data_IF_350390769372
#
_entry.id   IF_350390769372
#
_cell.length_a   1.000
_cell.length_b   1.000
_cell.length_c   1.000
_cell.angle_alpha   90.00
_cell.angle_beta   90.00
_cell.angle_gamma   90.00
#
_symmetry.space_group_name_H-M   'P 1'
#
loop_
_entity.id
_entity.type
_entity.pdbx_description
1 polymer ?
#
# COMPACT_ATOMS: atom_id res chain seq x y z
N UNK A 1 -23.00 3.49 47.20
CA UNK A 1 -22.07 2.71 45.90
C UNK A 1 -22.00 1.27 46.23
N UNK A 2 -22.32 0.41 46.14
CA UNK A 2 -21.86 -1.39 46.58
C UNK A 2 -20.90 -1.41 45.55
N UNK A 3 -19.66 -1.46 45.37
CA UNK A 3 -18.23 -2.44 44.39
C UNK A 3 -19.84 -3.24 43.66
N UNK A 4 -19.69 -3.50 41.77
CA UNK A 4 -20.15 -4.39 41.62
C UNK A 4 -19.68 -5.67 41.55
N UNK A 5 -20.26 -7.28 41.59
CA UNK A 5 -19.36 -8.34 41.79
C UNK A 5 -18.42 -8.89 40.38
N UNK A 6 -17.02 -8.76 41.09
CA UNK A 6 -16.32 -8.86 39.94
C UNK A 6 -16.45 -10.62 39.26
N UNK A 7 -16.87 -10.20 38.12
CA UNK A 7 -16.56 -11.96 37.01
C UNK A 7 -15.53 -12.93 37.14
N UNK A 8 -15.68 -14.17 37.55
CA UNK A 8 -14.59 -14.98 37.64
C UNK A 8 -13.79 -15.03 36.54
N UNK A 9 -14.21 -14.50 35.30
CA UNK A 9 -12.95 -14.41 34.42
C UNK A 9 -12.52 -13.10 34.57
N UNK A 10 -12.79 -12.35 35.52
CA UNK A 10 -12.31 -11.07 35.32
C UNK A 10 -11.02 -11.37 36.80
N UNK A 11 -11.40 -11.96 37.96
CA UNK A 11 -10.39 -12.50 38.72
C UNK A 11 -9.04 -13.36 37.80
N UNK A 12 -9.76 -14.30 37.44
CA UNK A 12 -8.87 -15.06 36.41
C UNK A 12 -7.49 -14.25 35.37
N UNK A 13 -7.92 -13.00 34.68
CA UNK A 13 -7.17 -12.52 34.36
C UNK A 13 -6.42 -11.03 35.16
N UNK A 14 -6.97 -10.67 36.33
CA UNK A 14 -6.39 -9.65 37.05
C UNK A 14 -4.91 -10.04 37.43
N UNK A 15 -3.82 -9.48 37.19
CA UNK A 15 -2.63 -9.42 37.59
C UNK A 15 -2.28 -9.72 39.14
N UNK A 16 -1.51 -11.03 39.62
CA UNK A 16 -1.36 -11.07 41.09
C UNK A 16 -0.51 -10.10 41.39
N UNK A 17 0.52 -9.41 40.47
CA UNK A 17 2.02 -8.69 40.90
C UNK A 17 1.56 -7.56 41.01
N UNK A 18 2.26 -6.42 41.94
CA UNK A 18 2.08 -5.10 41.85
C UNK A 18 2.60 -4.08 40.56
N UNK A 19 2.00 -3.24 40.01
CA UNK A 19 2.24 -2.70 38.79
C UNK A 19 3.49 -1.71 39.37
N UNK A 20 4.85 -2.44 39.74
CA UNK A 20 5.80 -2.10 39.76
C UNK A 20 6.91 -3.20 39.60
N UNK A 21 8.08 -2.43 39.61
CA UNK A 21 8.84 -3.42 38.86
C UNK A 21 10.11 -3.74 40.34
N UNK A 22 10.04 -2.95 40.99
CA UNK A 22 10.70 -3.18 42.22
C UNK A 22 10.67 -4.49 43.14
N UNK A 23 11.62 -4.95 43.39
CA UNK A 23 11.31 -6.52 44.26
C UNK A 23 10.80 -8.04 42.89
N UNK A 24 10.80 -7.68 41.90
CA UNK A 24 10.47 -8.61 40.65
C UNK A 24 12.17 -9.36 40.88
N UNK A 25 12.14 -10.68 40.27
CA UNK A 25 12.72 -11.48 40.34
C UNK A 25 12.73 -11.68 38.33
N UNK A 26 14.55 -11.04 37.67
CA UNK A 26 14.18 -10.61 36.43
C UNK A 26 14.97 -11.99 35.64
N UNK A 27 15.04 -12.90 36.42
CA UNK A 27 15.22 -14.78 35.54
C UNK A 27 13.73 -15.31 35.24
N UNK A 28 13.11 -14.94 36.08
CA UNK A 28 11.71 -15.20 36.14
C UNK A 28 10.84 -14.76 35.51
N UNK A 29 10.83 -15.24 34.15
CA UNK A 29 10.48 -14.89 32.62
C UNK A 29 8.60 -14.92 33.02
N UNK A 30 7.56 -15.57 33.51
CA UNK A 30 6.82 -15.77 33.51
C UNK A 30 6.52 -14.31 34.70
N UNK A 31 7.17 -13.84 35.59
CA UNK A 31 6.48 -13.28 36.63
C UNK A 31 7.00 -11.24 36.21
N UNK A 32 8.34 -11.44 35.81
CA UNK A 32 8.81 -10.27 34.76
C UNK A 32 7.20 -9.95 33.89
N UNK A 33 7.07 -11.05 32.84
CA UNK A 33 5.86 -10.82 32.34
C UNK A 33 4.53 -10.60 32.68
N UNK A 34 4.05 -10.71 33.77
CA UNK A 34 3.02 -10.63 34.43
C UNK A 34 3.36 -9.23 35.22
N UNK A 35 4.25 -8.54 35.65
CA UNK A 35 4.85 -6.96 36.28
C UNK A 35 4.73 -6.69 35.16
N UNK A 36 5.15 -6.60 33.61
CA UNK A 36 5.03 -5.85 32.68
C UNK A 36 3.57 -5.43 32.37
N UNK A 37 2.74 -6.37 32.19
CA UNK A 37 1.78 -6.42 31.74
C UNK A 37 0.58 -5.79 33.20
N UNK A 38 0.98 -5.62 34.28
CA UNK A 38 0.15 -4.97 35.38
C UNK A 38 0.27 -3.38 34.86
N UNK A 39 2.06 -3.12 34.97
CA UNK A 39 1.78 -1.64 34.58
C UNK A 39 2.05 -1.34 33.30
N UNK A 40 1.17 -1.74 32.33
CA UNK A 40 0.61 -1.46 30.69
C UNK A 40 -1.21 -1.13 31.04
N UNK A 41 -1.40 -2.49 31.93
CA UNK A 41 -2.79 -1.94 32.21
C UNK A 41 -2.84 -0.76 32.72
N UNK A 42 -2.37 -0.34 33.97
CA UNK A 42 -2.75 0.95 34.72
C UNK A 42 -2.30 1.91 33.76
N UNK A 43 -1.01 2.41 33.10
CA UNK A 43 -1.19 3.09 31.94
C UNK A 43 -1.91 3.75 31.07
N UNK A 44 -2.87 2.14 30.59
CA UNK A 44 -3.74 2.19 29.81
C UNK A 44 -5.02 2.69 31.04
N UNK A 45 -5.51 2.64 31.78
CA UNK A 45 -6.34 2.87 32.96
C UNK A 45 -6.21 4.70 32.91
N UNK A 46 -4.74 5.06 33.27
CA UNK A 46 -4.90 6.24 33.46
C UNK A 46 -5.16 6.66 31.63
N UNK A 47 -4.98 6.83 30.74
CA UNK A 47 -5.15 7.18 29.47
C UNK A 47 -6.57 7.02 29.38
N UNK A 48 -7.63 5.85 29.39
CA UNK A 48 -8.94 5.87 29.77
C UNK A 48 -9.88 6.84 30.95
N UNK A 49 -8.89 7.24 31.79
CA UNK A 49 -9.56 8.04 32.69
C UNK A 49 -9.36 9.81 32.12
N UNK A 50 -8.48 10.19 31.89
CA UNK A 50 -8.06 11.26 30.90
C UNK A 50 -9.36 11.40 29.50
N UNK A 51 -9.60 10.19 28.87
CA UNK A 51 -10.54 10.50 27.83
C UNK A 51 -11.60 10.73 28.19
N UNK A 52 -12.13 10.03 29.64
CA UNK A 52 -13.53 10.15 30.38
C UNK A 52 -13.45 11.60 30.68
N UNK A 53 -12.65 11.82 31.66
CA UNK A 53 -12.33 13.60 31.93
C UNK A 53 -12.81 14.58 30.78
N UNK A 54 -12.04 14.49 29.47
CA UNK A 54 -12.34 14.98 28.28
C UNK A 54 -14.04 14.75 27.90
N UNK A 55 -14.62 13.88 27.75
CA UNK A 55 -15.96 13.92 27.38
C UNK A 55 -16.50 14.63 28.27
N UNK A 56 -16.25 14.48 29.80
CA UNK A 56 -17.43 15.09 30.45
C UNK A 56 -17.27 16.61 30.77
N UNK A 57 -15.66 17.06 30.39
CA UNK A 57 -15.28 18.41 30.29
C UNK A 57 -16.09 19.07 29.47
N UNK A 58 -16.20 18.17 28.21
CA UNK A 58 -17.06 18.49 26.51
C UNK A 58 -17.99 18.60 27.14
N UNK A 59 -18.99 17.37 27.74
CA UNK A 59 -20.50 17.93 28.12
C UNK A 59 -20.27 19.34 28.87
N UNK A 60 -19.39 19.63 29.59
CA UNK A 60 -19.72 20.62 30.66
C UNK A 60 -19.91 22.13 30.04
N UNK A 61 -18.77 22.33 28.81
CA UNK A 61 -18.58 23.54 27.70
C UNK A 61 -19.99 23.20 27.03
N UNK A 62 -21.09 22.68 26.86
CA UNK A 62 -22.04 22.22 26.31
C UNK A 62 -23.26 23.04 26.76
N UNK A 63 -22.96 22.44 28.10
CA UNK A 63 -24.21 22.74 29.37
C UNK A 63 -24.34 23.79 29.38
N UNK A 64 -23.20 24.62 30.29
CA UNK A 64 -23.20 25.86 30.35
C UNK A 64 -22.38 27.17 29.65
N UNK A 65 -22.21 26.71 27.97
CA UNK A 65 -22.34 27.83 27.22
C UNK A 65 -20.70 28.92 27.56
N UNK A 66 -21.53 30.38 27.95
CA UNK A 66 -20.74 31.33 27.79
C UNK A 66 -19.90 31.21 29.50
N UNK A 67 -20.52 30.68 30.45
CA UNK A 67 -20.52 30.39 31.67
C UNK A 67 -19.33 28.99 31.95
N UNK A 68 -18.61 28.80 31.23
CA UNK A 68 -17.78 27.35 31.17
C UNK A 68 -16.39 27.84 31.46
N UNK A 69 -16.20 29.05 32.28
CA UNK A 69 -14.81 29.40 32.60
C UNK A 69 -14.45 29.31 33.98
N UNK A 70 -15.81 29.96 34.55
CA UNK A 70 -16.30 30.09 35.97
C UNK A 70 -16.01 28.28 36.04
N UNK A 71 -17.21 27.45 35.86
CA UNK A 71 -17.92 26.41 35.95
C UNK A 71 -17.12 25.01 35.88
N UNK A 72 -16.32 25.25 34.46
CA UNK A 72 -15.55 23.94 33.92
C UNK A 72 -13.93 23.85 34.34
N UNK A 73 -13.95 24.52 35.16
CA UNK A 73 -12.49 25.07 35.76
C UNK A 73 -11.82 23.78 36.15
N UNK A 74 -12.53 23.12 36.80
CA UNK A 74 -12.38 21.93 37.92
C UNK A 74 -12.03 20.87 36.89
N UNK A 75 -13.07 20.45 35.80
CA UNK A 75 -12.67 19.44 35.03
C UNK A 75 -11.42 19.65 34.41
N UNK A 76 -11.19 20.98 33.75
CA UNK A 76 -10.05 21.53 32.98
C UNK A 76 -8.61 20.97 34.05
N UNK A 77 -8.60 21.40 35.29
CA UNK A 77 -7.78 20.83 36.03
C UNK A 77 -7.43 20.13 36.26
N UNK A 78 -7.97 18.94 36.39
CA UNK A 78 -8.02 17.50 36.79
C UNK A 78 -7.65 16.78 35.29
N UNK A 79 -7.96 17.34 34.18
CA UNK A 79 -7.57 16.85 33.00
C UNK A 79 -5.96 17.37 32.86
N UNK A 80 -5.63 18.69 32.99
CA UNK A 80 -4.33 19.06 33.46
C UNK A 80 -3.36 17.98 33.73
N UNK A 81 -3.85 17.50 34.90
CA UNK A 81 -3.10 16.83 35.84
C UNK A 81 -2.88 15.90 35.69
N UNK A 82 -4.03 15.03 34.70
CA UNK A 82 -4.12 13.57 34.29
C UNK A 82 -2.91 13.97 33.06
N UNK A 83 -2.88 14.95 32.01
CA UNK A 83 -2.24 14.93 30.89
C UNK A 83 -0.33 14.92 31.69
N UNK A 84 -0.15 15.46 32.23
CA UNK A 84 0.97 15.85 32.78
C UNK A 84 1.65 13.97 33.12
N UNK A 85 0.63 13.68 33.74
CA UNK A 85 0.93 11.97 34.31
C UNK A 85 0.88 11.00 33.64
N UNK A 86 0.19 11.37 31.89
CA UNK A 86 0.14 10.26 30.93
C UNK A 86 1.22 10.87 29.97
N UNK A 87 2.10 12.10 29.56
CA UNK A 87 2.89 12.46 29.23
C UNK A 87 4.57 11.61 29.50
N UNK A 88 4.41 11.55 30.70
CA UNK A 88 5.67 10.41 31.70
C UNK A 88 5.67 9.60 31.41
N UNK A 89 4.66 8.86 31.09
CA UNK A 89 4.01 6.91 30.58
C UNK A 89 4.46 6.73 28.92
N UNK A 90 4.11 8.49 28.23
CA UNK A 90 4.37 8.65 26.56
C UNK A 90 6.05 8.06 26.40
N UNK A 91 6.72 8.87 27.46
CA UNK A 91 8.46 8.76 27.22
C UNK A 91 9.05 7.09 27.40
N UNK A 92 8.76 6.78 28.42
CA UNK A 92 8.81 5.54 28.81
C UNK A 92 8.02 4.29 27.95
N UNK A 93 7.80 4.51 26.42
CA UNK A 93 7.40 3.56 25.56
C UNK A 93 7.58 3.94 23.76
N UNK A 94 9.12 4.08 23.56
CA UNK A 94 9.07 4.43 22.30
C UNK A 94 8.32 3.79 21.09
N UNK A 95 7.06 4.17 20.98
CA UNK A 95 5.55 4.56 20.12
C UNK A 95 5.89 5.17 18.70
N UNK A 96 7.09 6.44 19.13
CA UNK A 96 6.75 7.48 17.54
C UNK A 96 8.73 7.78 17.60
N UNK A 97 9.24 7.11 18.30
CA UNK A 97 10.87 7.38 18.01
C UNK A 97 11.21 6.47 16.82
N UNK A 98 10.28 5.39 16.83
CA UNK A 98 10.62 4.53 15.64
C UNK A 98 10.06 4.70 13.99
N UNK A 99 9.75 5.63 13.83
CA UNK A 99 8.83 6.48 12.88
C UNK A 99 10.08 7.76 12.49
N UNK A 100 10.34 8.52 13.96
CA UNK A 100 10.99 9.59 14.03
C UNK A 100 12.89 9.33 12.95
N UNK A 101 13.12 8.30 13.49
CA UNK A 101 14.78 7.91 13.48
C UNK A 101 14.88 7.61 12.23
N UNK A 102 13.97 6.99 11.42
CA UNK A 102 13.74 6.83 9.98
C UNK A 102 13.78 7.91 8.98
N UNK A 103 13.65 9.06 9.64
CA UNK A 103 13.40 10.55 8.47
C UNK A 103 14.44 11.39 9.04
N UNK A 104 15.03 11.12 10.00
CA UNK A 104 16.13 12.44 10.81
C UNK A 104 17.61 11.43 10.26
N UNK A 105 17.93 11.32 9.28
CA UNK A 105 19.09 10.49 8.63
C UNK A 105 19.75 11.17 8.05
N UNK A 106 19.35 12.71 7.20
CA UNK A 106 19.97 13.04 6.24
C UNK A 106 19.67 14.83 7.07
N UNK A 107 20.44 15.35 7.84
CA UNK A 107 20.73 16.86 7.50
C UNK A 107 21.63 17.15 9.14
N UNK A 108 23.11 16.70 8.79
CA UNK A 108 24.00 17.65 9.65
C UNK A 108 25.19 18.60 8.84
N UNK A 109 24.71 19.61 9.03
CA UNK A 109 25.37 21.11 8.51
C UNK A 109 26.79 21.11 8.04
N UNK A 110 27.34 21.37 7.23
CA UNK A 110 28.13 22.45 6.59
C UNK A 110 27.71 23.72 6.11
N UNK A 111 28.60 24.60 6.81
CA UNK A 111 28.44 26.09 6.19
C UNK A 111 28.78 26.31 4.87
N UNK A 112 28.31 27.21 4.17
CA UNK A 112 28.68 28.33 3.15
C UNK A 112 27.18 28.30 2.06
N UNK A 113 26.75 29.97 2.09
CA UNK A 113 26.01 30.76 1.43
C UNK A 113 25.56 30.10 0.16
N UNK A 114 24.09 30.52 0.03
CA UNK A 114 23.35 30.79 -0.74
C UNK A 114 21.72 31.14 -0.92
N UNK A 115 21.45 32.26 -0.44
CA UNK A 115 20.18 33.07 -1.47
C UNK A 115 18.76 32.05 -1.12
N UNK A 116 17.71 32.61 -0.65
CA UNK A 116 16.66 32.69 -0.79
C UNK A 116 16.16 32.89 -2.00
N UNK A 117 15.40 31.71 -2.37
CA UNK A 117 14.84 31.72 -3.77
C UNK A 117 13.42 31.58 -3.14
N UNK A 118 12.27 32.94 -3.41
CA UNK A 118 11.34 33.27 -2.93
C UNK A 118 10.32 32.73 -3.77
N UNK A 119 9.63 32.26 -3.57
CA UNK A 119 8.45 31.33 -4.25
C UNK A 119 7.31 32.21 -4.30
N UNK A 120 7.50 32.64 -6.08
CA UNK A 120 6.55 33.63 -6.30
C UNK A 120 5.10 32.31 -6.40
N UNK A 121 4.05 32.93 -5.61
CA UNK A 121 2.84 32.39 -6.23
C UNK A 121 2.16 32.74 -7.81
N UNK A 122 1.72 31.70 -8.50
CA UNK A 122 1.13 32.09 -9.72
C UNK A 122 0.13 32.98 -9.64
N UNK A 123 0.25 33.89 -10.07
CA UNK A 123 -0.52 35.05 -10.03
C UNK A 123 -1.39 34.61 -11.48
N UNK A 124 -3.19 34.71 -11.03
CA UNK A 124 -4.21 34.82 -11.58
C UNK A 124 -4.34 35.85 -12.96
N UNK A 125 -4.23 35.03 -13.93
CA UNK A 125 -4.17 35.83 -15.37
C UNK A 125 -5.88 34.89 -15.73
N UNK A 126 -6.45 36.44 -16.04
CA UNK A 126 -7.62 36.24 -16.62
C UNK A 126 -7.81 35.39 -18.21
N UNK A 127 -8.81 34.89 -18.27
CA UNK A 127 -8.64 34.28 -19.99
C UNK A 127 -9.35 35.73 -20.68
N UNK A 128 -8.46 36.24 -22.01
CA UNK A 128 -9.06 36.74 -23.22
C UNK A 128 -10.25 35.91 -23.96
N UNK A 129 -11.32 36.24 -24.24
CA UNK A 129 -12.34 35.99 -24.95
C UNK A 129 -11.58 35.72 -26.60
N UNK A 130 -11.43 34.88 -27.22
CA UNK A 130 -11.58 34.50 -28.77
C UNK A 130 -12.88 34.13 -29.27
N UNK A 131 -13.21 35.06 -29.88
CA UNK A 131 -14.67 34.54 -30.61
C UNK A 131 -14.26 33.39 -31.83
N UNK A 132 -14.99 32.48 -31.96
CA UNK A 132 -14.32 31.21 -33.07
C UNK A 132 -15.95 31.72 -33.36
N UNK A 133 -15.43 32.23 -35.24
CA UNK A 133 -16.29 32.33 -36.37
C UNK A 133 -16.16 30.75 -36.84
N UNK A 134 -17.71 30.46 -36.80
CA UNK A 134 -18.02 28.74 -37.24
C UNK A 134 -17.96 29.15 -38.85
N UNK A 135 -17.43 28.38 -40.12
CA UNK A 135 -17.86 28.12 -41.23
C UNK A 135 -17.53 26.38 -41.43
N UNK A 136 -19.27 25.95 -41.84
CA UNK A 136 -19.21 24.85 -42.15
C UNK A 136 -18.97 24.69 -43.63
N UNK A 137 -18.45 23.80 -44.12
CA UNK A 137 -18.53 23.45 -45.44
C UNK A 137 -18.89 21.59 -45.85
N UNK A 138 -19.66 21.56 -46.38
CA UNK A 138 -19.81 20.02 -46.81
C UNK A 138 -19.28 19.97 -48.18
N UNK A 139 -18.67 19.16 -48.63
CA UNK A 139 -19.31 18.50 -50.06
C UNK A 139 -18.54 17.28 -49.70
N UNK A 140 -19.56 15.90 -50.57
CA UNK A 140 -18.66 14.54 -50.61
C UNK A 140 -19.01 14.35 -52.25
N UNK A 141 -18.07 12.94 -52.88
CA UNK A 141 -18.30 12.48 -53.61
C UNK A 141 -17.05 11.11 -53.70
N UNK A 142 -17.66 9.70 -53.14
CA UNK A 142 -17.88 9.15 -54.76
C UNK A 142 -16.21 8.13 -55.06
N UNK A 143 -16.73 6.62 -54.46
CA UNK A 143 -16.31 5.51 -55.14
C UNK A 143 -15.21 5.46 -56.09
N UNK A 144 -14.38 4.30 -55.35
CA UNK A 144 -13.64 3.70 -56.87
C UNK A 144 -13.22 2.41 -55.92
N UNK A 145 -13.82 0.69 -56.47
CA UNK A 145 -12.97 -0.15 -55.69
C UNK A 145 -11.88 -1.01 -56.77
N UNK A 146 -11.14 -1.84 -56.64
CA UNK A 146 -10.99 -3.25 -57.20
C UNK A 146 -9.41 -3.91 -56.89
N UNK A 147 -9.60 -4.71 -56.44
CA UNK A 147 -8.54 -5.91 -55.98
C UNK A 147 -7.31 -6.72 -56.97
N UNK A 148 -6.47 -7.27 -56.06
CA UNK A 148 -5.82 -8.51 -57.40
C UNK A 148 -4.50 -9.10 -56.12
N UNK A 149 -4.41 -10.49 -55.51
CA UNK A 149 -4.21 -11.62 -55.96
C UNK A 149 -2.31 -11.70 -55.27
N UNK A 150 -1.81 -13.13 -54.87
CA UNK A 150 -0.57 -13.31 -54.30
C UNK A 150 0.38 -13.85 -55.13
N UNK A 151 1.44 -13.84 -54.95
CA UNK A 151 2.32 -15.13 -55.69
C UNK A 151 3.23 -15.80 -54.77
N UNK A 152 2.81 -17.17 -54.66
CA UNK A 152 4.04 -18.04 -53.94
C UNK A 152 5.48 -18.29 -54.78
N UNK A 153 6.55 -18.27 -54.87
CA UNK A 153 7.70 -19.05 -55.20
C UNK A 153 8.76 -19.50 -54.82
N UNK A 154 9.35 -20.97 -54.90
CA UNK A 154 9.75 -21.93 -54.40
C UNK A 154 11.40 -21.74 -54.73
N UNK A 155 12.40 -22.21 -53.71
CA UNK A 155 13.67 -22.11 -54.00
C UNK A 155 14.73 -22.04 -55.07
N UNK A 156 16.36 -22.26 -55.32
CA UNK A 156 16.76 -23.12 -54.25
C UNK A 156 17.85 -22.55 -53.54
N UNK A 157 19.09 -23.20 -52.82
CA UNK A 157 20.08 -22.71 -51.78
C UNK A 157 21.36 -22.33 -52.41
N UNK A 158 22.62 -22.19 -52.16
CA UNK A 158 23.55 -22.20 -52.01
C UNK A 158 24.32 -21.51 -51.14
N UNK A 159 25.33 -21.80 -50.01
CA UNK A 159 26.10 -21.37 -48.59
C UNK A 159 27.03 -20.94 -49.06
N UNK A 160 27.46 -19.62 -48.28
CA UNK A 160 29.06 -19.33 -47.20
C UNK A 160 28.85 -18.44 -45.83
N UNK A 161 29.33 -18.74 -44.82
CA UNK A 161 29.35 -18.59 -43.65
C UNK A 161 30.13 -17.17 -43.33
N UNK A 162 29.20 -16.58 -42.65
CA UNK A 162 29.68 -15.33 -41.92
C UNK A 162 29.37 -15.31 -40.46
N UNK A 163 30.65 -14.99 -39.63
CA UNK A 163 31.06 -15.16 -38.07
C UNK A 163 29.53 -15.09 -37.32
N UNK A 164 29.37 -15.63 -35.89
CA UNK A 164 28.30 -15.39 -35.16
C UNK A 164 27.90 -13.82 -34.96
N UNK A 165 27.06 -13.12 -35.21
CA UNK A 165 26.87 -11.87 -34.74
C UNK A 165 26.53 -12.63 -33.35
N UNK A 166 26.87 -11.68 -32.03
CA UNK A 166 26.35 -11.78 -30.95
C UNK A 166 25.01 -11.84 -30.73
N UNK A 167 24.12 -12.41 -29.86
CA UNK A 167 22.71 -12.58 -30.13
C UNK A 167 22.41 -11.16 -29.29
N UNK A 168 21.77 -10.08 -29.91
CA UNK A 168 21.17 -9.14 -29.14
C UNK A 168 20.11 -9.41 -28.08
N UNK A 169 21.23 -8.93 -26.80
CA UNK A 169 20.69 -8.47 -25.44
C UNK A 169 19.36 -8.18 -25.91
N UNK A 170 18.19 -8.44 -24.92
CA UNK A 170 17.06 -7.82 -24.69
C UNK A 170 17.62 -6.88 -24.07
N UNK A 171 17.06 -5.43 -24.16
CA UNK A 171 17.79 -4.23 -23.54
C UNK A 171 16.96 -4.47 -21.94
N UNK A 172 17.82 -4.70 -21.23
CA UNK A 172 17.07 -4.32 -19.98
C UNK A 172 16.78 -3.25 -19.09
N UNK A 173 15.73 -3.12 -18.18
CA UNK A 173 15.52 -2.07 -18.09
C UNK A 173 16.81 -0.97 -17.46
N UNK A 174 16.71 0.60 -17.71
CA UNK A 174 18.00 1.18 -16.74
C UNK A 174 17.66 1.03 -15.31
N UNK A 175 18.50 0.94 -14.76
CA UNK A 175 18.48 0.91 -13.22
C UNK A 175 18.86 1.66 -12.35
N UNK A 176 18.25 2.24 -11.78
CA UNK A 176 18.60 3.78 -10.91
C UNK A 176 20.59 3.89 -10.13
N UNK A 177 21.32 2.89 -10.39
CA UNK A 177 22.44 2.34 -10.07
C UNK A 177 23.11 1.81 -11.11
N UNK A 178 23.64 2.79 -11.77
CA UNK A 178 24.56 2.27 -12.89
C UNK A 178 25.88 1.31 -11.82
N UNK A 179 26.18 0.51 -12.78
CA UNK A 179 27.90 -0.68 -12.95
C UNK A 179 28.90 0.61 -11.94
N UNK A 180 29.42 0.00 -11.18
CA UNK A 180 30.33 0.78 -10.55
C UNK A 180 29.78 1.95 -9.19
N UNK A 181 28.45 1.69 -9.12
CA UNK A 181 27.74 2.71 -7.98
C UNK A 181 27.75 1.90 -6.78
N UNK A 182 29.00 2.24 -5.60
CA UNK A 182 29.16 2.20 -4.30
C UNK A 182 27.80 2.46 -3.21
N UNK A 183 27.24 1.36 -3.22
CA UNK A 183 25.49 1.25 -1.98
C UNK A 183 26.25 1.46 -0.48
N UNK A 184 26.10 3.05 0.00
CA UNK A 184 26.59 3.47 0.74
C UNK A 184 25.51 3.14 2.19
N UNK A 185 26.24 2.65 3.11
CA UNK A 185 25.63 2.00 4.46
C UNK A 185 24.68 0.69 4.77
N UNK A 186 25.66 -0.20 3.34
CA UNK A 186 25.11 -1.30 3.55
C UNK A 186 26.23 -2.74 4.73
N UNK A 187 27.18 -1.78 4.45
CA UNK A 187 28.42 -3.11 5.13
C UNK A 187 28.13 -2.37 6.54
N UNK A 188 27.75 -3.54 7.55
CA UNK A 188 27.12 -3.28 8.73
C UNK A 188 29.14 -4.26 9.50
N UNK A 189 30.08 -4.78 8.59
CA UNK A 189 31.08 -5.61 8.72
C UNK A 189 32.26 -4.54 9.13
N UNK A 190 33.04 -4.28 10.16
CA UNK A 190 34.31 -3.91 10.63
C UNK A 190 35.19 -3.82 9.50
N UNK A 191 36.08 -2.99 8.98
CA UNK A 191 36.93 -3.31 8.01
C UNK A 191 36.65 -3.81 6.79
N UNK A 192 35.44 -3.85 6.16
CA UNK A 192 35.27 -4.22 4.79
C UNK A 192 34.49 -2.89 4.10
N UNK A 193 34.34 -3.16 2.88
CA UNK A 193 33.96 -1.83 2.14
C UNK A 193 32.60 -1.65 1.40
N UNK A 194 31.69 -1.15 1.56
CA UNK A 194 30.56 -1.13 1.05
C UNK A 194 29.84 -1.62 -0.45
N UNK A 195 28.93 -2.79 -0.46
CA UNK A 195 29.18 -3.08 -1.84
C UNK A 195 28.85 -2.21 -2.85
N UNK A 196 29.53 -2.88 -4.16
CA UNK A 196 29.70 -2.00 -5.48
C UNK A 196 28.96 -2.63 -6.84
N UNK A 197 27.96 -1.77 -6.86
CA UNK A 197 26.98 -2.16 -7.56
C UNK A 197 27.39 -2.79 -9.19
N UNK A 198 27.48 -4.27 -9.74
CA UNK A 198 27.55 -4.92 -10.57
C UNK A 198 26.62 -4.58 -12.35
N UNK A 199 27.52 -5.00 -13.10
CA UNK A 199 26.38 -4.68 -14.56
C UNK A 199 24.92 -5.33 -14.22
N UNK A 200 24.11 -4.73 -14.74
CA UNK A 200 22.68 -4.88 -14.83
C UNK A 200 22.38 -6.72 -15.34
N UNK A 201 23.13 -6.87 -16.06
CA UNK A 201 22.99 -8.17 -17.02
C UNK A 201 23.65 -9.63 -16.05
N UNK A 202 24.47 -8.94 -15.23
CA UNK A 202 25.10 -10.26 -13.77
C UNK A 202 24.07 -10.10 -13.00
N UNK A 203 23.49 -9.18 -12.77
CA UNK A 203 22.00 -9.75 -11.86
C UNK A 203 21.24 -10.24 -12.41
N UNK A 204 20.35 -11.19 -11.49
CA UNK A 204 19.49 -12.47 -11.83
C UNK A 204 18.24 -11.77 -12.47
N UNK A 205 17.37 -12.35 -13.58
CA UNK A 205 16.21 -11.50 -13.90
C UNK A 205 14.93 -11.69 -13.39
N UNK A 206 14.81 -12.16 -12.36
CA UNK A 206 14.02 -12.21 -11.38
C UNK A 206 14.10 -10.87 -10.59
N UNK A 207 15.23 -9.98 -10.16
CA UNK A 207 15.01 -9.15 -9.54
C UNK A 207 14.18 -8.19 -10.19
N UNK A 208 14.04 -7.92 -11.51
CA UNK A 208 13.51 -6.68 -12.51
C UNK A 208 12.45 -7.32 -12.21
N UNK A 209 11.70 -8.48 -11.65
CA UNK A 209 10.40 -8.62 -11.71
C UNK A 209 9.83 -8.10 -10.79
N UNK A 210 11.07 -8.00 -9.46
CA UNK A 210 10.22 -8.31 -7.88
C UNK A 210 9.07 -7.16 -7.55
N UNK A 211 9.17 -5.47 -8.54
CA UNK A 211 8.34 -4.50 -8.66
C UNK A 211 7.09 -4.82 -8.93
N UNK A 212 6.48 -5.72 -9.99
CA UNK A 212 5.67 -6.04 -10.63
C UNK A 212 4.41 -6.42 -9.51
N UNK A 213 4.92 -6.64 -7.96
CA UNK A 213 3.91 -6.93 -6.82
C UNK A 213 3.30 -5.27 -6.19
N UNK A 214 4.26 -4.59 -6.28
CA UNK A 214 3.61 -3.37 -6.08
C UNK A 214 3.05 -2.82 -7.37
N UNK A 215 3.44 -2.39 -8.42
CA UNK A 215 2.08 -2.74 -9.93
C UNK A 215 0.77 -3.28 -9.39
N UNK A 216 0.67 -4.66 -8.86
CA UNK A 216 -0.79 -5.36 -9.01
C UNK A 216 -1.33 -4.62 -7.76
N UNK A 217 -0.68 -3.88 -6.92
CA UNK A 217 -1.93 -2.74 -6.48
C UNK A 217 -1.69 -1.25 -6.80
N UNK A 218 -1.50 -1.30 -8.02
CA UNK A 218 -1.47 0.19 -8.34
C UNK A 218 -1.79 0.28 -9.96
N UNK A 219 -2.16 -1.10 -10.42
CA UNK A 219 -1.96 -1.14 -11.87
C UNK A 219 -3.55 -1.71 -12.24
N UNK A 220 -4.19 -0.92 -11.76
CA UNK A 220 -5.22 -0.21 -12.64
C UNK A 220 -4.31 0.12 -13.60
N UNK A 221 -4.00 0.24 -14.97
CA UNK A 221 -3.41 1.14 -16.07
C UNK A 221 -3.92 1.96 -15.62
N UNK A 222 -3.10 3.30 -15.94
CA UNK A 222 -3.09 4.81 -15.56
C UNK A 222 -4.24 5.52 -16.38
N UNK A 223 -4.71 4.90 -17.57
CA UNK A 223 -5.71 5.13 -18.20
C UNK A 223 -6.92 4.37 -17.63
N UNK A 224 -6.90 3.60 -16.77
CA UNK A 224 -8.12 3.12 -16.10
C UNK A 224 -8.39 3.34 -14.83
N UNK A 225 -8.50 4.61 -14.80
CA UNK A 225 -8.77 5.40 -13.09
C UNK A 225 -9.25 4.68 -12.62
N UNK A 226 -8.97 4.91 -11.39
CA UNK A 226 -10.11 3.98 -10.39
C UNK A 226 -11.98 4.48 -10.22
N UNK A 227 -12.41 3.99 -10.50
CA UNK A 227 -13.91 4.32 -10.38
C UNK A 227 -14.46 4.53 -9.08
N UNK A 228 -13.35 4.76 -7.98
CA UNK A 228 -13.19 5.29 -6.82
C UNK A 228 -12.89 5.86 -6.21
N UNK A 229 -12.26 6.64 -7.23
CA UNK A 229 -11.58 7.56 -7.34
C UNK A 229 -12.02 8.78 -6.69
N UNK A 230 -11.13 9.60 -5.58
CA UNK A 230 -11.78 11.09 -5.26
C UNK A 230 -12.21 12.19 -6.08
N UNK A 231 -11.66 12.22 -6.95
CA UNK A 231 -12.79 13.82 -7.59
C UNK A 231 -13.60 13.07 -8.36
N UNK A 232 -14.63 13.95 -8.32
CA UNK A 232 -15.90 13.61 -9.26
C UNK A 232 -15.67 13.61 -10.84
N UNK A 233 -14.42 14.49 -11.02
CA UNK A 233 -14.84 14.74 -12.88
C UNK A 233 -14.49 13.05 -13.20
N UNK A 234 -13.22 12.50 -12.46
CA UNK A 234 -12.24 11.10 -13.02
C UNK A 234 -13.60 10.16 -12.83
N UNK A 235 -13.96 10.14 -11.79
CA UNK A 235 -15.60 8.93 -11.67
C UNK A 235 -16.56 8.99 -13.01
N UNK A 236 -16.44 10.24 -13.91
CA UNK A 236 -17.66 10.48 -14.85
C UNK A 236 -16.83 10.18 -15.95
N UNK A 237 -15.42 10.21 -16.32
CA UNK A 237 -14.92 10.02 -17.24
C UNK A 237 -14.55 8.33 -17.27
N UNK A 238 -14.19 8.02 -16.20
CA UNK A 238 -14.23 6.27 -15.88
C UNK A 238 -15.28 5.16 -16.25
N UNK A 239 -16.56 5.97 -15.54
CA UNK A 239 -18.23 5.51 -15.85
C UNK A 239 -18.47 5.55 -17.66
N UNK A 240 -17.81 6.66 -17.95
CA UNK A 240 -18.39 6.97 -19.37
C UNK A 240 -17.10 5.76 -20.36
N UNK A 241 -16.02 5.72 -19.76
CA UNK A 241 -15.32 5.06 -20.94
C UNK A 241 -15.40 3.75 -20.65
N UNK A 242 -16.16 2.86 -19.25
CA UNK A 242 -16.46 2.11 -18.90
C UNK A 242 -17.76 1.37 -19.89
N UNK A 243 -18.80 2.58 -19.71
CA UNK A 243 -19.92 2.07 -20.90
C UNK A 243 -19.62 2.39 -22.40
N UNK A 244 -18.53 3.07 -22.61
CA UNK A 244 -18.18 3.21 -24.07
C UNK A 244 -17.48 1.76 -24.58
N UNK A 245 -16.78 1.11 -23.48
CA UNK A 245 -16.39 -0.38 -23.31
C UNK A 245 -17.21 -1.24 -23.48
N UNK A 246 -18.26 -1.61 -22.82
CA UNK A 246 -19.33 -2.17 -22.44
C UNK A 246 -19.93 -2.28 -23.42
N UNK A 247 -20.39 -1.19 -24.15
CA UNK A 247 -21.43 -0.58 -25.60
C UNK A 247 -20.68 -1.35 -26.57
N UNK A 248 -19.36 -1.38 -26.85
CA UNK A 248 -18.61 -1.72 -27.73
C UNK A 248 -18.45 -2.93 -27.87
N UNK A 249 -18.16 -3.67 -27.07
CA UNK A 249 -18.16 -5.26 -26.40
C UNK A 249 -19.10 -5.98 -26.69
N UNK A 250 -21.03 -4.97 -26.27
CA UNK A 250 -21.94 -5.34 -26.70
C UNK A 250 -22.36 -5.31 -28.23
N UNK A 251 -22.01 -4.48 -28.75
CA UNK A 251 -21.89 -4.21 -30.04
C UNK A 251 -21.10 -5.08 -31.19
N UNK A 252 -19.74 -5.73 -30.79
CA UNK A 252 -19.13 -6.67 -31.29
C UNK A 252 -19.79 -7.95 -31.29
N UNK A 253 -20.72 -8.50 -30.58
CA UNK A 253 -21.17 -9.63 -30.39
C UNK A 253 -21.00 -10.54 -29.21
N UNK A 254 -19.63 -9.88 -28.75
CA UNK A 254 -18.70 -11.28 -28.06
C UNK A 254 -19.08 -10.84 -26.75
N UNK A 255 -20.28 -11.27 -26.18
CA UNK A 255 -21.04 -11.64 -25.24
C UNK A 255 -20.33 -12.30 -23.84
N UNK A 256 -19.64 -13.38 -24.33
CA UNK A 256 -18.69 -14.19 -23.65
C UNK A 256 -17.20 -13.09 -22.73
N UNK A 257 -17.55 -11.85 -23.03
CA UNK A 257 -15.98 -10.47 -22.62
C UNK A 257 -16.93 -10.23 -21.39
N UNK A 258 -18.59 -10.02 -21.26
CA UNK A 258 -19.09 -9.45 -20.51
C UNK A 258 -19.40 -10.20 -18.97
N UNK A 259 -18.93 -11.66 -19.36
CA UNK A 259 -19.75 -12.58 -18.47
C UNK A 259 -18.67 -12.32 -17.50
N UNK A 260 -18.71 -12.00 -15.89
CA UNK A 260 -18.44 -12.33 -14.30
C UNK A 260 -17.33 -13.27 -14.88
N UNK A 261 -16.37 -12.64 -14.64
CA UNK A 261 -15.05 -14.01 -14.47
C UNK A 261 -15.20 -14.14 -13.32
N UNK A 262 -15.29 -16.24 -13.45
CA UNK A 262 -14.93 -16.59 -11.93
C UNK A 262 -14.08 -16.61 -11.35
N UNK A 263 -13.71 -16.64 -10.61
CA UNK A 263 -11.89 -16.26 -9.76
C UNK A 263 -11.88 -17.62 -9.29
N UNK A 264 -10.42 -18.29 -9.37
CA UNK A 264 -10.06 -19.20 -9.85
C UNK A 264 -10.52 -20.20 -8.65
N UNK A 265 -10.54 -19.82 -7.52
CA UNK A 265 -10.77 -21.07 -6.35
C UNK A 265 -12.42 -20.45 -6.37
N UNK A 266 -12.95 -20.28 -7.13
CA UNK A 266 -14.36 -20.74 -7.19
C UNK A 266 -14.83 -21.59 -8.63
N UNK A 267 -13.69 -22.17 -9.69
CA UNK A 267 -14.06 -22.67 -10.22
C UNK A 267 -13.78 -24.47 -10.14
N UNK A 268 -15.03 -25.13 -10.90
CA UNK A 268 -14.74 -26.51 -10.59
C UNK A 268 -13.96 -26.87 -11.95
N UNK A 269 -13.26 -26.15 -11.99
CA UNK A 269 -12.50 -26.97 -13.65
C UNK A 269 -10.97 -27.53 -13.20
N UNK A 270 -10.79 -28.84 -13.79
CA UNK A 270 -9.66 -29.47 -13.54
C UNK A 270 -8.06 -28.67 -13.56
N UNK A 271 -7.23 -29.09 -12.16
CA UNK A 271 -6.45 -28.50 -12.76
C UNK A 271 -5.38 -29.67 -13.99
N UNK A 272 -4.61 -28.46 -14.45
CA UNK A 272 -3.54 -29.23 -15.36
C UNK A 272 -3.15 -30.37 -14.73
N UNK A 273 -3.01 -32.36 -14.88
CA UNK A 273 -1.95 -33.18 -14.89
C UNK A 273 -1.01 -33.51 -15.49
N UNK A 274 0.00 -34.15 -15.31
CA UNK A 274 0.67 -34.66 -15.63
C UNK A 274 0.44 -35.76 -16.22
N UNK A 275 -0.26 -36.06 -17.02
CA UNK A 275 -0.74 -37.86 -17.40
C UNK A 275 0.19 -38.16 -18.80
N UNK A 276 0.92 -37.21 -19.37
CA UNK A 276 2.15 -37.65 -20.19
C UNK A 276 3.50 -37.59 -19.69
N UNK A 277 3.81 -37.63 -18.70
CA UNK A 277 5.11 -37.88 -17.93
C UNK A 277 6.27 -36.57 -18.35
N UNK A 278 5.63 -35.78 -18.78
CA UNK A 278 6.54 -34.64 -19.08
C UNK A 278 7.03 -33.67 -17.84
N UNK A 279 8.31 -33.56 -18.36
CA UNK A 279 9.19 -32.22 -17.30
C UNK A 279 7.83 -30.77 -17.32
N UNK A 280 7.78 -30.59 -18.56
CA UNK A 280 7.04 -29.29 -18.58
C UNK A 280 5.40 -29.06 -17.64
N UNK A 281 5.16 -30.31 -18.14
CA UNK A 281 3.63 -30.80 -17.43
C UNK A 281 3.67 -30.73 -16.26
N UNK A 282 4.89 -31.32 -15.67
CA UNK A 282 5.32 -31.18 -14.09
C UNK A 282 5.04 -29.87 -13.37
N UNK A 283 5.81 -29.00 -14.38
CA UNK A 283 6.22 -27.55 -13.68
C UNK A 283 5.02 -26.70 -13.96
N UNK A 284 4.27 -26.80 -14.97
CA UNK A 284 2.72 -26.14 -14.93
C UNK A 284 1.78 -26.67 -14.13
N UNK A 285 1.42 -27.72 -13.67
CA UNK A 285 0.84 -28.37 -13.00
C UNK A 285 1.28 -27.98 -11.65
N UNK A 286 2.45 -27.57 -10.97
CA UNK A 286 2.96 -27.28 -9.73
C UNK A 286 2.58 -25.69 -9.68
N UNK A 287 2.73 -25.05 -10.98
CA UNK A 287 2.45 -23.57 -11.04
C UNK A 287 1.48 -23.38 -11.08
N UNK A 288 0.14 -23.84 -11.29
CA UNK A 288 -1.48 -23.93 -11.21
C UNK A 288 -1.80 -24.04 -9.99
N UNK A 289 -1.48 -25.58 -9.43
CA UNK A 289 -1.83 -25.52 -8.06
C UNK A 289 -0.99 -23.77 -6.59
N UNK A 290 -0.04 -23.75 -7.40
CA UNK A 290 0.45 -22.82 -6.28
C UNK A 290 -0.76 -21.45 -6.74
N UNK A 291 -0.71 -21.07 -8.17
CA UNK A 291 -1.69 -19.76 -8.23
C UNK A 291 -3.13 -20.10 -7.27
N UNK A 292 -3.68 -21.48 -7.24
CA UNK A 292 -4.74 -21.66 -6.50
C UNK A 292 -4.84 -21.70 -4.87
N UNK A 293 -3.61 -21.97 -4.58
CA UNK A 293 -2.95 -21.82 -3.07
C UNK A 293 -2.79 -20.26 -3.30
N UNK A 294 -2.32 -19.76 -3.75
CA UNK A 294 -1.97 -18.38 -2.91
C UNK A 294 -3.60 -17.49 -3.51
N UNK A 295 -4.56 -17.66 -4.44
CA UNK A 295 -6.00 -16.79 -4.40
C UNK A 295 -6.56 -17.33 -3.12
N UNK A 296 -6.76 -18.62 -2.66
CA UNK A 296 -7.22 -19.33 -1.64
C UNK A 296 -6.70 -18.20 -0.06
N UNK A 297 -5.57 -18.37 -0.23
CA UNK A 297 -4.73 -17.26 0.78
C UNK A 297 -5.24 -15.90 1.06
N UNK A 298 -4.86 -15.21 -0.12
CA UNK A 298 -5.98 -13.81 -0.56
C UNK A 298 -7.62 -13.94 -0.06
N UNK A 299 -8.10 -14.56 -0.03
CA UNK A 299 -9.50 -14.69 0.45
C UNK A 299 -9.55 -15.37 1.95
N UNK A 300 -8.83 -16.17 2.38
CA UNK A 300 -8.82 -16.68 3.75
C UNK A 300 -8.28 -14.96 4.69
N UNK A 301 -6.84 -14.01 3.86
CA UNK A 301 -6.96 -13.53 4.57
C UNK A 301 -7.89 -11.59 4.58
N UNK A 302 -8.85 -12.11 3.35
CA UNK A 302 -9.55 -10.85 3.30
C UNK A 302 -10.87 -11.14 4.62
N UNK A 303 -11.30 -12.12 4.87
CA UNK A 303 -12.36 -12.85 5.49
C UNK A 303 -11.95 -13.06 7.07
N UNK A 304 -10.56 -13.03 7.33
CA UNK A 304 -9.96 -12.73 8.72
C UNK A 304 -9.56 -11.29 8.80
N UNK A 305 -9.50 -10.25 7.76
CA UNK A 305 -9.44 -8.94 8.13
C UNK A 305 -11.21 -8.31 8.15
N UNK A 306 -12.10 -8.92 7.61
CA UNK A 306 -13.85 -8.78 7.99
C UNK A 306 -13.94 -9.17 9.51
N UNK A 307 -13.63 -10.29 9.82
CA UNK A 307 -13.89 -10.93 11.04
C UNK A 307 -13.76 -10.13 12.26
N UNK A 308 -12.40 -9.88 12.18
CA UNK A 308 -11.55 -9.20 12.95
C UNK A 308 -12.39 -7.56 13.20
N UNK A 309 -12.46 -6.96 12.22
CA UNK A 309 -12.94 -5.72 11.87
C UNK A 309 -14.19 -5.74 12.71
N UNK A 310 -15.54 -6.97 12.12
CA UNK A 310 -16.74 -6.88 12.56
C UNK A 310 -17.09 -7.02 13.96
N UNK A 311 -15.72 -8.07 14.43
CA UNK A 311 -15.48 -8.28 15.81
C UNK A 311 -14.70 -6.88 16.83
N UNK A 312 -14.36 -5.90 15.76
CA UNK A 312 -13.95 -4.86 16.66
C UNK A 312 -14.98 -3.90 17.00
N UNK A 313 -16.25 -3.96 16.73
CA UNK A 313 -17.56 -3.04 16.26
C UNK A 313 -18.29 -3.40 17.34
N UNK A 314 -18.71 -4.33 17.39
CA UNK A 314 -19.27 -5.14 18.98
C UNK A 314 -18.54 -5.31 19.93
#
# INVERSE_FOLDING_TARGET
>A
MAPTPESASFLAKKPTVPATFDGVDYDDTPRLKQAQDAILREQWVRSMMARLVREEMGKCYYREGVNHLEKCGALRERYFELLKESKKCREFWPTNEAKSMAKEGNDRVEGGVVVRAGILGPASALPLRVQHTFLRSLTGSTTSASPATPATATGPTISTPLPPKPKAKTALPVSAAPAGTVLKGLNYLKGRDDPVALAEEEYPEWLWKCLEVDKKGKAGDELEGDEFSKSKKTRRLVAKRQRKLEARLIASGDTEALLPKVPLQQQTIDLPSNEQGSVEGAVDAVAKRHELTKAMRSERRAKIKETNFLKGMN
#
